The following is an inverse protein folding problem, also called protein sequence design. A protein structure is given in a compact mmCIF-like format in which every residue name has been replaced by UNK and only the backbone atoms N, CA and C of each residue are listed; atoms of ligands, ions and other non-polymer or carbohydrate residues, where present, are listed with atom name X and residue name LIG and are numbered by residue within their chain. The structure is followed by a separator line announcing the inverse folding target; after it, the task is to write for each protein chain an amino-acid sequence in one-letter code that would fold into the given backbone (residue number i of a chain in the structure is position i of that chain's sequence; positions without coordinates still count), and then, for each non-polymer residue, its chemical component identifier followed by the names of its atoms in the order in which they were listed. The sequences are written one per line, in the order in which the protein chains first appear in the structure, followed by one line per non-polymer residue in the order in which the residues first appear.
data_IF_867080909128
#
_entry.id   IF_867080909128
#
_cell.length_a   1.000
_cell.length_b   1.000
_cell.length_c   1.000
_cell.angle_alpha   90.00
_cell.angle_beta   90.00
_cell.angle_gamma   90.00
#
_symmetry.space_group_name_H-M   'P 1'
#
loop_
_entity.id
_entity.type
_entity.pdbx_description
1 polymer ?
#
# COMPACT_ATOMS: atom_id res chain seq x y z
N UNK A 1 15.62 3.04 20.30
CA UNK A 1 15.10 3.96 19.27
C UNK A 1 14.43 3.16 18.42
N UNK A 2 15.42 2.04 17.46
CA UNK A 2 14.75 0.96 16.84
C UNK A 2 13.67 -0.32 17.38
N UNK A 3 13.92 -0.11 19.13
CA UNK A 3 12.90 -1.11 19.42
C UNK A 3 11.99 -0.33 19.67
N UNK A 4 11.88 0.49 19.88
CA UNK A 4 10.11 1.57 19.98
C UNK A 4 9.62 1.62 18.90
N UNK A 5 10.45 1.87 18.00
CA UNK A 5 9.52 1.96 16.51
C UNK A 5 9.49 0.91 16.48
N UNK A 6 10.23 -0.50 15.94
CA UNK A 6 9.86 -1.98 15.99
C UNK A 6 7.86 -2.46 16.83
N UNK A 7 8.63 -1.86 18.17
CA UNK A 7 6.51 -2.37 19.36
C UNK A 7 5.73 -1.69 18.74
N UNK A 8 5.96 -0.38 18.49
CA UNK A 8 4.45 0.57 17.57
C UNK A 8 4.04 0.17 16.42
N UNK A 9 5.57 0.17 15.60
CA UNK A 9 5.01 -0.45 14.20
C UNK A 9 4.36 -1.95 14.17
N UNK A 10 5.10 -2.63 14.41
CA UNK A 10 4.40 -4.10 14.97
C UNK A 10 3.00 -4.16 15.23
N UNK A 11 2.70 -3.59 16.26
CA UNK A 11 1.47 -3.51 16.99
C UNK A 11 0.22 -2.83 15.88
N UNK A 12 0.77 -1.56 15.50
CA UNK A 12 0.07 -1.31 13.97
C UNK A 12 -0.06 -1.82 13.07
N UNK A 13 0.88 -2.75 12.71
CA UNK A 13 0.86 -3.77 11.69
C UNK A 13 -0.22 -5.39 11.50
N UNK A 14 0.30 -5.54 12.67
CA UNK A 14 -0.55 -6.32 13.40
C UNK A 14 -2.26 -5.69 13.16
N UNK A 15 -2.64 -4.92 13.44
CA UNK A 15 -3.78 -4.62 13.66
C UNK A 15 -4.40 -4.26 12.31
N UNK A 16 -3.67 -3.90 11.29
CA UNK A 16 -3.54 -3.39 9.88
C UNK A 16 -4.29 -5.01 9.79
N UNK A 17 -3.63 -6.30 9.37
CA UNK A 17 -3.42 -7.35 9.54
C UNK A 17 -4.87 -8.03 9.94
N UNK A 18 -5.46 -7.57 10.68
CA UNK A 18 -6.57 -8.26 11.30
C UNK A 18 -7.81 -7.54 10.78
N UNK A 19 -7.79 -6.11 10.62
CA UNK A 19 -9.36 -5.74 9.88
C UNK A 19 -8.73 -5.96 8.50
N UNK A 20 -7.75 -6.20 7.64
CA UNK A 20 -7.47 -6.80 6.32
C UNK A 20 -8.42 -7.76 6.19
N UNK A 21 -8.21 -9.17 6.98
CA UNK A 21 -8.71 -10.34 7.38
C UNK A 21 -9.77 -10.45 7.43
N UNK A 22 -10.49 -9.52 8.63
CA UNK A 22 -12.21 -8.82 8.67
C UNK A 22 -12.87 -8.42 7.01
N UNK A 23 -12.28 -7.62 7.01
CA UNK A 23 -13.23 -6.92 5.35
C UNK A 23 -12.92 -8.12 4.19
N UNK A 24 -11.99 -8.72 4.21
CA UNK A 24 -11.94 -9.90 3.58
C UNK A 24 -12.88 -11.39 3.85
N UNK A 25 -13.05 -11.51 4.77
CA UNK A 25 -13.56 -12.87 5.31
C UNK A 25 -14.44 -13.11 6.17
N UNK A 26 -15.01 -11.88 7.15
CA UNK A 26 -15.35 -11.93 8.16
C UNK A 26 -17.20 -10.71 7.65
N UNK A 27 -17.42 -10.11 6.71
CA UNK A 27 -18.04 -9.24 6.08
C UNK A 27 -17.30 -8.12 7.10
N UNK A 28 -16.50 -7.82 7.31
CA UNK A 28 -15.99 -6.31 7.72
C UNK A 28 -16.22 -5.00 7.61
N UNK A 29 -16.49 -4.03 7.79
CA UNK A 29 -16.18 -2.60 7.35
C UNK A 29 -15.43 -1.79 8.05
N UNK A 30 -14.41 -1.93 7.69
CA UNK A 30 -13.09 -1.46 8.57
C UNK A 30 -12.30 -0.26 7.91
N UNK A 31 -12.73 0.58 7.43
CA UNK A 31 -11.69 1.54 7.45
C UNK A 31 -10.52 1.89 7.21
N UNK A 32 -9.62 1.43 6.22
CA UNK A 32 -8.10 0.82 6.54
C UNK A 32 -7.15 1.88 6.61
N UNK A 33 -7.69 2.96 5.82
CA UNK A 33 -7.18 4.45 5.64
C UNK A 33 -7.12 4.88 7.22
N UNK A 34 -7.69 4.72 8.05
CA UNK A 34 -7.52 5.19 9.16
C UNK A 34 -6.26 4.84 10.18
N UNK A 35 -5.46 2.76 9.53
CA UNK A 35 -4.28 2.50 10.19
C UNK A 35 -3.46 2.89 9.03
N UNK A 36 -3.55 2.99 8.43
CA UNK A 36 -2.40 3.59 7.13
C UNK A 36 -1.80 4.92 7.37
N UNK A 37 -2.55 5.68 7.76
CA UNK A 37 -2.50 6.92 8.34
C UNK A 37 -1.94 6.91 9.37
N UNK A 38 -1.80 6.29 10.12
CA UNK A 38 -1.34 5.93 11.85
C UNK A 38 0.26 5.42 11.56
N UNK A 39 0.41 4.71 10.57
CA UNK A 39 1.69 3.89 9.56
C UNK A 39 2.59 4.88 9.54
N UNK A 40 1.85 5.47 8.12
CA UNK A 40 2.25 6.84 7.94
C UNK A 40 2.82 7.81 8.70
N UNK A 41 2.23 8.21 9.97
CA UNK A 41 2.77 9.34 10.57
C UNK A 41 4.00 8.48 11.43
N UNK A 42 3.80 7.08 12.11
CA UNK A 42 4.98 6.62 12.75
C UNK A 42 6.35 6.35 11.96
N UNK A 43 6.54 5.64 10.60
CA UNK A 43 7.28 6.21 9.79
C UNK A 43 7.55 7.18 9.19
N UNK A 44 6.78 8.25 8.93
CA UNK A 44 7.59 9.23 8.46
C UNK A 44 8.13 10.21 10.00
N UNK A 45 7.42 9.89 11.57
CA UNK A 45 8.08 10.36 12.32
C UNK A 45 10.13 9.59 12.35
N UNK A 46 9.89 8.66 12.17
CA UNK A 46 11.12 7.60 12.52
C UNK A 46 12.14 7.72 10.96
N UNK A 47 11.69 8.42 10.13
CA UNK A 47 12.69 8.69 9.22
C UNK A 47 13.72 9.26 9.12
N UNK A 48 14.88 8.65 8.69
CA UNK A 48 16.43 9.25 9.17
C UNK A 48 16.80 9.42 10.31
N UNK A 49 15.66 8.77 11.42
CA UNK A 49 16.24 8.48 12.49
C UNK A 49 16.82 7.25 13.50
N UNK A 50 16.81 5.72 12.31
CA UNK A 50 17.15 4.42 12.84
C UNK A 50 18.87 5.06 12.12
N UNK A 51 19.55 4.14 12.75
CA UNK A 51 21.20 4.25 12.21
C UNK A 51 21.28 2.68 12.00
N UNK A 52 21.66 2.77 10.23
CA UNK A 52 21.80 1.44 9.42
C UNK A 52 23.33 0.83 9.99
N UNK A 53 23.64 0.72 10.92
CA UNK A 53 24.91 -0.07 11.46
C UNK A 53 24.98 -1.67 11.25
N UNK A 54 23.63 -2.18 11.03
CA UNK A 54 23.68 -3.13 11.21
C UNK A 54 22.88 -3.94 10.34
N UNK A 55 22.01 -4.98 9.92
CA UNK A 55 21.17 -5.21 8.77
C UNK A 55 19.90 -5.03 9.66
N UNK A 56 20.00 -4.90 10.71
CA UNK A 56 18.71 -4.62 11.10
C UNK A 56 17.89 -3.46 11.11
N UNK A 57 18.73 -2.54 11.40
CA UNK A 57 18.86 -0.63 10.98
C UNK A 57 18.91 -0.78 9.47
N UNK A 58 19.21 -1.55 8.72
CA UNK A 58 19.05 -1.48 7.27
C UNK A 58 17.66 -1.78 6.97
N UNK A 59 17.42 -2.96 7.41
CA UNK A 59 16.10 -3.43 7.01
C UNK A 59 14.67 -2.26 7.52
N UNK A 60 15.17 -2.31 8.91
CA UNK A 60 13.95 -1.02 8.83
C UNK A 60 13.39 -0.02 8.34
N UNK A 61 15.15 0.38 8.32
CA UNK A 61 15.38 2.00 7.00
C UNK A 61 14.43 1.58 5.53
N UNK A 62 14.71 0.31 4.98
CA UNK A 62 13.94 -0.53 3.86
C UNK A 62 11.97 -0.18 3.83
N UNK A 63 11.71 -0.94 5.19
CA UNK A 63 10.29 -0.56 5.92
C UNK A 63 9.82 0.32 5.68
N UNK A 64 10.33 2.13 6.66
CA UNK A 64 10.23 2.63 6.70
C UNK A 64 9.89 3.73 5.15
N UNK A 65 11.47 3.29 4.40
CA UNK A 65 10.99 4.35 2.75
C UNK A 65 9.86 3.67 2.19
N UNK A 66 9.88 2.04 2.20
CA UNK A 66 8.51 1.50 1.66
C UNK A 66 7.35 2.19 2.31
N UNK A 67 6.76 2.43 3.56
CA UNK A 67 5.53 2.42 4.22
C UNK A 67 5.21 3.84 4.50
N UNK A 68 6.27 4.66 4.05
CA UNK A 68 5.66 5.86 3.20
C UNK A 68 5.64 6.59 2.13
N UNK A 69 6.00 5.07 1.44
CA UNK A 69 5.26 5.15 -0.34
C UNK A 69 3.47 4.28 0.11
N UNK A 70 3.82 3.11 0.31
CA UNK A 70 2.55 2.53 0.44
C UNK A 70 1.02 3.51 1.59
N UNK A 71 1.74 3.77 2.05
CA UNK A 71 1.27 4.46 3.20
C UNK A 71 0.54 5.97 3.18
N UNK A 72 0.98 6.63 2.08
CA UNK A 72 0.93 7.85 1.90
C UNK A 72 -0.49 8.08 2.19
N UNK A 73 -1.62 8.70 2.55
CA UNK A 73 -2.73 9.30 2.10
C UNK A 73 -3.49 9.22 0.69
N UNK A 74 -2.61 9.93 0.12
CA UNK A 74 -3.17 9.63 -1.48
C UNK A 74 -2.87 8.38 -2.17
N UNK A 75 -1.95 7.61 -1.77
CA UNK A 75 -1.45 6.57 -2.03
C UNK A 75 -2.94 5.29 -1.34
N UNK A 76 -2.81 5.10 -0.34
CA UNK A 76 -3.85 4.52 0.66
C UNK A 76 -5.34 4.64 0.25
N UNK A 77 -5.75 5.82 -0.01
CA UNK A 77 -6.99 6.42 -0.92
C UNK A 77 -7.53 5.96 -1.65
N UNK A 78 -6.49 5.98 -3.19
CA UNK A 78 -6.58 5.26 -4.28
C UNK A 78 -6.66 3.84 -4.44
N UNK A 79 -5.59 3.31 -3.65
CA UNK A 79 -5.56 1.78 -3.54
C UNK A 79 -7.00 1.53 -3.07
N UNK A 80 -7.69 1.77 -2.03
CA UNK A 80 -9.06 1.11 -1.30
C UNK A 80 -10.10 1.83 -2.70
N UNK A 81 -9.66 2.67 -3.53
CA UNK A 81 -10.62 3.31 -4.31
C UNK A 81 -10.74 2.06 -5.43
N UNK A 82 -9.58 1.44 -5.78
CA UNK A 82 -9.47 0.82 -6.73
C UNK A 82 -9.53 -0.66 -6.30
N UNK A 83 -9.53 -1.36 -5.00
CA UNK A 83 -9.71 -2.34 -4.56
C UNK A 83 -11.43 -2.68 -4.56
N UNK A 84 -12.25 -1.28 -4.19
CA UNK A 84 -13.67 -1.81 -4.01
C UNK A 84 -14.27 -1.70 -5.78
N UNK A 85 -14.33 -2.82 -6.03
CA UNK A 85 -14.82 -3.00 -7.52
C UNK A 85 -16.02 -2.27 -7.76
N UNK A 86 -17.28 -2.07 -6.95
CA UNK A 86 -18.53 -1.43 -6.94
C UNK A 86 -18.15 -0.16 -7.61
N UNK A 87 -16.80 0.61 -7.49
CA UNK A 87 -16.61 1.89 -7.98
C UNK A 87 -16.91 2.00 -9.38
N UNK A 88 -16.24 0.61 -9.97
CA UNK A 88 -16.21 0.33 -11.31
C UNK A 88 -17.97 -0.09 -12.03
N UNK A 89 -18.28 -1.04 -11.47
CA UNK A 89 -19.41 -1.72 -11.59
C UNK A 89 -20.97 -0.81 -12.39
N UNK A 90 -20.86 0.49 -12.12
CA UNK A 90 -21.80 1.14 -12.53
C UNK A 90 -22.02 1.31 -13.66
N UNK A 91 -23.01 1.39 -14.28
CA UNK A 91 -23.47 0.99 -16.13
C UNK A 91 -22.58 0.12 -16.89
N UNK A 92 -22.35 -1.04 -16.43
CA UNK A 92 -22.41 -2.40 -16.86
C UNK A 92 -23.61 -3.51 -17.01
N UNK A 93 -23.76 -3.45 -18.49
CA UNK A 93 -25.09 -4.33 -18.58
C UNK A 93 -25.42 -5.36 -17.65
N UNK A 94 -26.35 -5.96 -17.55
CA UNK A 94 -26.61 -7.65 -17.30
C UNK A 94 -26.14 -8.53 -18.01
N UNK A 95 -26.36 -8.39 -19.40
CA UNK A 95 -25.51 -9.37 -20.63
C UNK A 95 -24.32 -9.08 -20.46
N UNK A 96 -22.97 -8.23 -20.06
CA UNK A 96 -22.01 -7.93 -19.63
C UNK A 96 -21.36 -8.92 -18.24
N UNK A 97 -22.26 -8.41 -17.46
CA UNK A 97 -21.99 -9.20 -15.83
C UNK A 97 -22.35 -10.44 -16.12
N UNK A 98 -22.96 -11.44 -17.16
CA UNK A 98 -23.52 -13.07 -17.03
C UNK A 98 -22.07 -13.30 -17.83
N UNK A 99 -21.50 -13.12 -18.41
CA UNK A 99 -20.16 -13.00 -19.60
C UNK A 99 -19.00 -12.86 -18.81
N UNK A 100 -18.11 -13.58 -17.93
CA UNK A 100 -17.30 -13.62 -17.10
C UNK A 100 -15.86 -12.76 -17.66
N UNK A 101 -15.50 -13.17 -19.00
CA UNK A 101 -14.32 -12.53 -20.10
C UNK A 101 -14.89 -10.88 -20.62
N UNK A 102 -15.71 -11.02 -21.23
CA UNK A 102 -16.73 -9.56 -21.27
C UNK A 102 -16.42 -8.44 -19.75
N UNK A 103 -17.50 -9.38 -18.84
CA UNK A 103 -16.82 -8.54 -17.65
C UNK A 103 -15.59 -7.60 -16.60
N UNK A 104 -14.65 -8.82 -16.82
CA UNK A 104 -13.06 -8.68 -16.69
C UNK A 104 -12.53 -7.57 -17.67
N UNK A 105 -12.69 -8.09 -19.00
CA UNK A 105 -12.28 -6.89 -19.60
C UNK A 105 -12.68 -5.37 -19.66
N UNK A 106 -13.99 -4.99 -18.95
CA UNK A 106 -14.67 -3.78 -19.15
C UNK A 106 -14.19 -3.47 -17.52
N UNK A 107 -14.17 -4.29 -16.71
CA UNK A 107 -13.75 -3.66 -15.45
C UNK A 107 -12.15 -3.16 -15.55
N UNK A 108 -11.24 -3.90 -16.33
CA UNK A 108 -9.89 -3.36 -16.24
C UNK A 108 -9.67 -2.12 -17.12
N UNK A 109 -10.65 -2.19 -18.64
CA UNK A 109 -10.58 -0.74 -19.06
C UNK A 109 -10.82 0.11 -18.26
N UNK A 110 -11.86 0.05 -17.18
CA UNK A 110 -12.34 0.87 -16.49
C UNK A 110 -11.57 1.75 -15.13
N UNK A 111 -10.63 0.29 -14.50
CA UNK A 111 -9.78 0.41 -13.88
C UNK A 111 -8.55 1.14 -13.98
N UNK A 112 -7.92 1.02 -15.46
CA UNK A 112 -7.07 1.20 -16.10
C UNK A 112 -6.12 2.50 -15.55
N UNK A 113 -6.77 3.44 -16.02
CA UNK A 113 -7.08 5.08 -15.26
C UNK A 113 -6.16 4.74 -14.13
N UNK A 114 -6.87 4.88 -13.01
CA UNK A 114 -6.73 4.81 -11.48
C UNK A 114 -5.50 3.99 -11.41
N UNK A 115 -5.16 2.93 -11.96
CA UNK A 115 -4.19 1.82 -12.23
C UNK A 115 -2.78 2.52 -12.03
N UNK A 116 -2.92 3.33 -12.98
CA UNK A 116 -2.01 4.52 -13.85
C UNK A 116 -1.57 5.19 -12.91
N UNK A 117 -2.38 6.12 -12.72
CA UNK A 117 -2.66 7.03 -11.30
C UNK A 117 -1.94 6.56 -10.22
N UNK A 118 -1.80 5.18 -9.51
CA UNK A 118 -1.64 4.59 -8.53
C UNK A 118 -0.01 4.55 -8.67
N UNK A 119 0.56 4.14 -10.09
CA UNK A 119 1.47 3.81 -10.06
C UNK A 119 2.43 4.85 -10.27
N UNK A 120 1.91 5.56 -10.88
CA UNK A 120 2.86 7.20 -10.95
C UNK A 120 2.79 7.63 -9.53
N UNK A 121 1.85 8.01 -8.86
CA UNK A 121 2.37 8.89 -7.53
C UNK A 121 3.35 7.84 -6.22
N UNK A 122 3.30 6.40 -6.85
CA UNK A 122 3.91 5.46 -5.56
C UNK A 122 5.46 5.74 -6.29
N UNK A 123 5.93 5.80 -7.68
CA UNK A 123 6.95 5.63 -8.60
C UNK A 123 7.32 7.30 -8.25
N UNK A 124 6.46 8.28 -8.03
CA UNK A 124 7.35 9.43 -7.49
C UNK A 124 7.58 9.52 -6.17
N UNK A 125 6.97 9.37 -5.43
CA UNK A 125 7.04 9.29 -4.17
C UNK A 125 8.41 8.12 -3.45
N UNK A 126 8.62 7.58 -4.35
CA UNK A 126 9.94 6.52 -4.20
C UNK A 126 11.04 7.03 -4.72
N UNK A 127 10.86 8.01 -5.86
CA UNK A 127 12.12 9.03 -6.18
C UNK A 127 12.53 9.93 -5.32
N UNK A 128 11.52 10.60 -4.65
CA UNK A 128 11.95 11.50 -3.52
C UNK A 128 12.32 11.10 -2.54
N UNK A 129 11.87 9.79 -2.15
CA UNK A 129 13.01 8.64 -0.89
C UNK A 129 14.42 8.37 -1.56
N UNK A 130 14.91 8.58 -2.39
CA UNK A 130 16.04 8.01 -3.07
C UNK A 130 16.65 7.06 -3.91
N UNK A 131 15.06 6.18 -4.33
CA UNK A 131 15.42 5.55 -4.93
C UNK A 131 14.99 5.21 -6.43
N UNK A 132 15.49 4.88 -7.48
CA UNK A 132 15.46 4.74 -8.88
C UNK A 132 13.77 4.59 -9.31
N UNK A 133 13.24 4.21 -8.75
CA UNK A 133 11.75 4.02 -8.75
C UNK A 133 11.27 3.12 -7.80
N UNK A 134 9.60 3.16 -7.73
CA UNK A 134 8.77 2.05 -6.23
C UNK A 134 9.71 0.53 -6.67
N UNK A 135 9.57 -0.07 -7.60
CA UNK A 135 10.20 -1.48 -7.75
C UNK A 135 11.11 -1.26 -7.50
N UNK A 136 12.43 -0.62 -7.89
CA UNK A 136 13.76 -0.52 -7.24
C UNK A 136 13.80 -0.92 -5.72
N UNK A 137 12.69 0.32 -5.07
CA UNK A 137 12.27 0.22 -3.74
C UNK A 137 12.09 -1.54 -2.94
N UNK A 138 10.61 -1.71 -3.68
CA UNK A 138 10.21 -2.79 -3.88
C UNK A 138 10.95 -4.32 -3.53
N UNK A 139 12.37 -4.31 -4.31
CA UNK A 139 13.23 -4.81 -4.56
C UNK A 139 13.97 -5.46 -3.64
N UNK A 140 14.60 -4.31 -3.22
CA UNK A 140 15.34 -3.56 -1.78
C UNK A 140 14.95 -4.10 -0.68
N UNK A 141 13.27 -3.93 -0.43
CA UNK A 141 12.48 -4.37 0.65
C UNK A 141 12.85 -5.85 0.78
N UNK A 142 12.64 -6.32 -0.42
CA UNK A 142 12.45 -7.96 -0.72
C UNK A 142 13.89 -8.10 -0.11
N UNK A 143 15.02 -7.95 -0.56
CA UNK A 143 16.58 -8.42 -0.29
C UNK A 143 16.98 -8.98 -2.00
N UNK A 144 15.49 -8.73 -3.31
CA UNK A 144 15.89 -9.42 -4.23
C UNK A 144 17.12 -8.87 -5.09
N UNK A 145 17.55 -7.82 -4.82
CA UNK A 145 18.51 -7.16 -5.44
C UNK A 145 19.93 -6.02 -4.22
N UNK A 146 20.05 -7.35 -3.05
CA UNK A 146 21.12 -6.99 -2.15
C UNK A 146 22.42 -7.69 -2.24
#
# INVERSE_FOLDING_TARGET
MLSDFEDKYLKLYRELKVQQWSNYFEEGDHDLNIIDERIYKLVSEYTNKIEALDSEGMITNLIIAKDKVDKDPNVSKLRNYIDNLENYNVNISKEVKEDNYKYQLVMANKMKKDVLKLMEIRNHLAMENGYDSYIDLVFKTNGINS
#
